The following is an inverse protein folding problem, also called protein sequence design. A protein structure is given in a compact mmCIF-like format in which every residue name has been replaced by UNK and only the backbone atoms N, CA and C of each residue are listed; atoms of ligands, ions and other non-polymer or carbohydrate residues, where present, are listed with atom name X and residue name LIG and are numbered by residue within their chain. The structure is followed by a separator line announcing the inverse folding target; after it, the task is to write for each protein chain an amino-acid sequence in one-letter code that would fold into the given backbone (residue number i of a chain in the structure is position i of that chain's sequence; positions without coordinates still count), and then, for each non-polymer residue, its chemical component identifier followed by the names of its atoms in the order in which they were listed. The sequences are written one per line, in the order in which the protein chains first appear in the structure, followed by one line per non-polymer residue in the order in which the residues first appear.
data_IF_895163620142
#
_entry.id   IF_895163620142
#
_cell.length_a   1.000
_cell.length_b   1.000
_cell.length_c   1.000
_cell.angle_alpha   90.00
_cell.angle_beta   90.00
_cell.angle_gamma   90.00
#
_symmetry.space_group_name_H-M   'P 1'
#
loop_
_entity.id
_entity.type
_entity.pdbx_description
1 polymer ?
#
# COMPACT_ATOMS: atom_id res chain seq x y z
N UNK A 1 -5.49 -0.77 13.95
CA UNK A 1 -4.42 -0.69 14.66
C UNK A 1 -4.00 -1.33 13.63
N UNK A 2 -1.93 -0.87 13.08
CA UNK A 2 -1.35 -1.72 12.23
C UNK A 2 -0.53 -2.40 13.38
N UNK A 3 0.15 -3.35 13.19
CA UNK A 3 1.17 -4.65 14.09
C UNK A 3 2.66 -4.20 13.49
N UNK A 4 3.24 -4.19 13.81
CA UNK A 4 4.63 -5.06 13.66
C UNK A 4 4.41 -5.91 12.38
N UNK A 5 3.66 -6.90 12.77
CA UNK A 5 3.11 -8.06 11.84
C UNK A 5 3.07 -8.11 10.88
N UNK A 6 1.64 -7.05 10.52
CA UNK A 6 0.81 -6.61 9.71
C UNK A 6 1.49 -5.80 8.76
N UNK A 7 2.69 -5.00 9.11
CA UNK A 7 4.11 -4.54 8.52
C UNK A 7 4.66 -5.21 7.43
N UNK A 8 5.20 -6.92 8.00
CA UNK A 8 6.28 -7.89 7.90
C UNK A 8 5.67 -8.78 7.35
N UNK A 9 3.74 -9.01 6.97
CA UNK A 9 3.53 -10.01 6.66
C UNK A 9 3.06 -8.58 4.98
N UNK A 10 3.02 -8.11 5.64
CA UNK A 10 2.84 -6.94 4.00
C UNK A 10 4.11 -7.19 2.92
N UNK A 11 5.24 -6.73 3.76
CA UNK A 11 6.53 -7.20 3.17
C UNK A 11 7.07 -8.70 2.58
N UNK A 12 6.20 -9.22 2.86
CA UNK A 12 6.47 -10.37 2.74
C UNK A 12 5.18 -11.14 1.52
N UNK A 13 4.58 -10.68 1.74
CA UNK A 13 3.50 -10.96 0.68
C UNK A 13 4.08 -10.20 -1.41
N UNK A 14 5.00 -10.58 -1.15
CA UNK A 14 5.64 -10.21 -2.30
C UNK A 14 5.48 -11.00 -3.25
N UNK A 15 4.47 -12.17 -3.11
CA UNK A 15 4.03 -12.89 -4.38
C UNK A 15 2.94 -12.27 -4.27
N UNK A 16 2.14 -11.56 -3.91
CA UNK A 16 0.44 -11.65 -4.19
C UNK A 16 0.71 -9.86 -5.41
N UNK A 17 1.04 -10.55 -7.25
CA UNK A 17 1.34 -9.46 -8.15
C UNK A 17 0.43 -8.46 -8.40
N UNK A 18 -1.07 -8.81 -7.44
CA UNK A 18 -2.57 -8.13 -7.66
C UNK A 18 -2.85 -7.19 -6.38
N UNK A 19 -1.74 -7.23 -6.04
CA UNK A 19 -1.95 -6.26 -4.27
C UNK A 19 -2.34 -5.05 -5.19
N UNK A 20 -1.79 -4.27 -5.99
CA UNK A 20 -2.66 -2.85 -6.18
C UNK A 20 -3.98 -2.70 -6.75
N UNK A 21 -4.50 -4.08 -7.32
CA UNK A 21 -6.07 -3.91 -7.72
C UNK A 21 -6.58 -4.21 -6.33
N UNK A 22 -6.35 -5.06 -5.55
CA UNK A 22 -6.92 -5.72 -4.65
C UNK A 22 -7.30 -4.40 -3.12
N UNK A 23 -6.16 -3.51 -3.40
CA UNK A 23 -5.91 -2.49 -2.41
C UNK A 23 -6.91 -0.90 -2.75
N UNK A 24 -7.18 -1.20 -4.12
CA UNK A 24 -7.62 -0.17 -4.64
C UNK A 24 -6.63 1.00 -4.27
N UNK A 25 -5.53 0.96 -5.08
CA UNK A 25 -4.16 1.51 -4.68
C UNK A 25 -4.16 3.05 -6.10
N UNK A 26 -4.21 4.20 -5.85
CA UNK A 26 -4.20 5.03 -6.79
C UNK A 26 -2.70 5.33 -7.14
N UNK A 27 -2.85 5.43 -8.65
CA UNK A 27 -1.47 6.08 -9.42
C UNK A 27 -0.52 6.42 -8.89
N UNK A 28 -1.11 7.85 -8.05
CA UNK A 28 -0.26 8.79 -7.02
C UNK A 28 0.62 8.14 -6.50
N UNK A 29 -0.06 6.61 -5.51
CA UNK A 29 1.01 6.04 -4.45
C UNK A 29 1.85 5.71 -5.47
N UNK A 30 1.88 4.88 -6.54
CA UNK A 30 2.72 4.01 -7.14
C UNK A 30 3.98 5.04 -7.78
N UNK A 31 3.18 6.16 -8.06
CA UNK A 31 4.16 7.48 -8.84
C UNK A 31 5.29 7.56 -7.48
N UNK A 32 4.62 8.20 -6.27
CA UNK A 32 5.16 8.32 -4.84
C UNK A 32 6.34 7.33 -4.57
N UNK A 33 5.87 5.92 -4.69
CA UNK A 33 6.88 4.89 -4.39
C UNK A 33 7.85 4.37 -5.49
N UNK A 34 7.47 5.23 -6.60
CA UNK A 34 8.74 5.02 -7.70
C UNK A 34 9.80 5.81 -7.64
N UNK A 35 9.37 7.05 -7.59
CA UNK A 35 9.64 8.65 -8.03
C UNK A 35 9.27 8.60 -9.69
N UNK A 36 8.59 8.41 -9.98
CA UNK A 36 7.43 8.25 -10.85
C UNK A 36 7.02 9.38 -11.78
N UNK A 37 7.06 9.74 -13.13
CA UNK A 37 5.94 10.76 -13.52
C UNK A 37 5.16 9.92 -14.63
N UNK A 38 3.98 10.36 -14.23
CA UNK A 38 2.43 9.98 -15.45
C UNK A 38 2.86 10.64 -16.79
N UNK A 39 3.36 10.35 -18.07
CA UNK A 39 3.48 10.73 -19.03
C UNK A 39 2.00 10.41 -19.97
N UNK A 40 1.42 9.22 -19.72
CA UNK A 40 -0.25 8.96 -20.19
C UNK A 40 -1.05 8.86 -19.19
N UNK A 41 -2.47 9.58 -19.28
CA UNK A 41 -3.32 8.90 -17.75
C UNK A 41 -3.57 9.78 -17.05
N UNK A 42 -4.19 9.86 -16.19
CA UNK A 42 -4.80 10.16 -15.22
C UNK A 42 -4.08 9.70 -13.91
N UNK A 43 -3.48 9.92 -12.84
CA UNK A 43 -3.06 9.71 -11.97
C UNK A 43 -3.93 9.77 -10.30
N UNK A 44 -4.97 10.42 -10.22
CA UNK A 44 -5.90 9.92 -9.36
C UNK A 44 -6.88 8.53 -9.53
N UNK A 45 -6.79 8.20 -10.82
CA UNK A 45 -7.79 6.90 -11.08
C UNK A 45 -7.28 5.85 -10.18
N UNK A 46 -8.06 4.97 -9.48
CA UNK A 46 -7.96 3.81 -9.11
C UNK A 46 -7.08 2.38 -10.04
N UNK A 47 -6.67 1.53 -9.29
CA UNK A 47 -5.68 0.46 -10.10
C UNK A 47 -7.12 -0.42 -9.75
N UNK A 48 -7.85 -1.33 -10.66
CA UNK A 48 -9.34 -1.81 -9.93
C UNK A 48 -8.76 -3.50 -10.80
N UNK A 49 -8.30 -3.56 -11.20
CA UNK A 49 -7.42 -5.06 -12.21
C UNK A 49 -6.08 -5.11 -12.70
N UNK A 50 -5.79 -6.59 -12.94
CA UNK A 50 -4.30 -6.64 -12.87
C UNK A 50 -3.65 -7.04 -12.23
N UNK A 51 -2.11 -7.84 -12.75
CA UNK A 51 -1.56 -7.60 -11.55
C UNK A 51 -0.25 -7.16 -12.46
N UNK A 52 1.04 -7.37 -11.32
CA UNK A 52 2.44 -6.41 -11.90
C UNK A 52 2.87 -7.71 -12.70
N UNK A 53 3.24 -7.07 -13.74
CA UNK A 53 3.93 -8.35 -14.99
C UNK A 53 5.37 -7.38 -14.83
N UNK A 54 6.97 -8.36 -15.11
CA UNK A 54 7.83 -7.77 -15.63
C UNK A 54 7.90 -8.28 -17.35
N UNK A 55 8.27 -7.02 -18.55
CA UNK A 55 8.08 -7.48 -19.61
C UNK A 55 9.67 -8.08 -19.89
N UNK A 56 10.30 -8.77 -19.58
CA UNK A 56 11.80 -9.32 -19.78
C UNK A 56 11.45 -10.26 -21.06
N UNK A 57 10.69 -10.66 -21.28
CA UNK A 57 10.50 -11.58 -22.89
C UNK A 57 10.78 -10.96 -24.04
N UNK A 58 10.60 -11.77 -25.11
CA UNK A 58 10.85 -10.95 -26.19
C UNK A 58 9.04 -10.88 -26.48
N UNK A 59 8.42 -10.35 -28.03
CA UNK A 59 6.94 -9.80 -27.71
C UNK A 59 6.01 -11.03 -27.82
N UNK A 60 6.55 -12.38 -28.18
CA UNK A 60 5.94 -13.31 -28.92
C UNK A 60 5.57 -14.28 -27.61
N UNK A 61 6.62 -13.93 -26.41
CA UNK A 61 6.27 -14.90 -25.52
C UNK A 61 5.35 -13.80 -24.37
N UNK A 62 5.66 -12.61 -24.73
CA UNK A 62 4.97 -11.22 -24.08
C UNK A 62 3.44 -11.66 -24.14
N UNK A 63 2.78 -11.79 -25.45
CA UNK A 63 1.40 -11.85 -25.42
C UNK A 63 0.94 -13.17 -24.54
N UNK A 64 1.49 -14.19 -24.02
CA UNK A 64 0.55 -15.29 -23.45
C UNK A 64 0.73 -14.89 -22.23
N UNK A 65 1.72 -13.92 -21.56
CA UNK A 65 1.55 -13.67 -20.30
C UNK A 65 0.64 -12.36 -19.62
N UNK A 66 0.64 -11.46 -20.82
CA UNK A 66 -0.36 -10.22 -20.59
C UNK A 66 -1.52 -10.16 -20.41
N UNK A 67 -2.49 -9.43 -19.05
CA UNK A 67 -3.45 -9.78 -19.48
C UNK A 67 -4.35 -8.59 -19.38
N UNK A 68 -5.39 -7.99 -19.48
CA UNK A 68 -6.47 -6.86 -19.69
C UNK A 68 -6.25 -6.40 -17.95
N UNK A 69 -5.74 -5.16 -18.21
CA UNK A 69 -5.71 -4.28 -16.87
C UNK A 69 -4.12 -4.18 -16.40
N UNK A 70 -3.16 -5.17 -16.73
CA UNK A 70 -1.88 -5.63 -16.33
C UNK A 70 -0.70 -4.61 -15.75
N UNK A 71 -0.35 -4.77 -15.06
CA UNK A 71 0.79 -3.04 -14.97
C UNK A 71 2.37 -4.15 -15.60
N UNK A 72 2.42 -3.46 -16.54
CA UNK A 72 3.60 -3.55 -17.51
C UNK A 72 5.11 -2.99 -17.02
N UNK A 73 6.31 -3.86 -16.17
CA UNK A 73 7.33 -2.94 -16.29
C UNK A 73 8.45 -3.95 -17.26
N UNK A 74 8.80 -2.51 -18.05
CA UNK A 74 9.74 -2.77 -19.38
C UNK A 74 10.35 -1.27 -19.28
N UNK A 75 11.67 -1.68 -20.02
CA UNK A 75 12.45 -0.70 -20.67
C UNK A 75 12.58 0.09 -21.32
N UNK A 76 13.54 0.19 -22.62
CA UNK A 76 13.43 1.27 -23.84
C UNK A 76 13.08 -0.09 -25.22
N UNK A 77 12.29 -1.09 -24.88
CA UNK A 77 11.97 -1.78 -25.87
C UNK A 77 11.17 -1.76 -26.22
N UNK A 78 10.66 -1.03 -28.02
CA UNK A 78 9.81 -0.48 -28.29
C UNK A 78 8.74 -1.42 -28.33
N UNK A 79 8.78 -2.77 -28.98
CA UNK A 79 8.01 -3.97 -28.95
C UNK A 79 7.18 -4.39 -27.80
N UNK A 80 7.89 -4.34 -26.87
CA UNK A 80 7.20 -4.65 -25.58
C UNK A 80 6.24 -3.56 -25.35
N UNK A 81 6.79 -2.53 -25.23
CA UNK A 81 5.33 -1.72 -24.80
C UNK A 81 4.26 -1.27 -26.06
N UNK A 82 4.84 -1.85 -27.36
CA UNK A 82 3.67 -2.12 -28.40
C UNK A 82 2.62 -3.23 -27.97
N UNK A 83 3.06 -4.39 -27.39
CA UNK A 83 2.96 -5.53 -27.66
C UNK A 83 1.68 -5.45 -25.96
N UNK A 84 2.38 -4.81 -25.30
CA UNK A 84 1.23 -4.10 -23.60
C UNK A 84 0.12 -3.32 -23.79
N UNK A 85 0.69 -2.52 -24.99
CA UNK A 85 -0.62 -1.82 -25.40
C UNK A 85 -2.06 -2.52 -25.93
N UNK A 86 -1.40 -3.60 -26.93
CA UNK A 86 -1.84 -4.56 -28.14
C UNK A 86 -2.88 -5.48 -27.25
N UNK A 87 -2.14 -5.52 -26.22
CA UNK A 87 -2.99 -7.24 -25.18
C UNK A 87 -3.62 -6.10 -23.81
N UNK A 88 -4.11 -4.71 -24.19
CA UNK A 88 -4.93 -3.96 -23.21
C UNK A 88 -4.46 -3.95 -21.74
N UNK A 89 -2.96 -4.13 -21.47
CA UNK A 89 -2.15 -3.80 -20.60
C UNK A 89 -2.78 -1.84 -19.89
N UNK A 90 -3.48 -2.15 -18.25
CA UNK A 90 -3.89 -1.20 -17.72
C UNK A 90 -2.68 0.29 -17.40
N UNK A 91 -1.56 -0.54 -17.82
CA UNK A 91 -0.25 0.52 -17.36
C UNK A 91 0.95 0.28 -18.05
N UNK A 92 1.75 0.79 -18.75
CA UNK A 92 3.23 0.77 -18.80
C UNK A 92 4.16 1.27 -18.19
N UNK A 93 5.02 0.65 -17.44
CA UNK A 93 6.35 1.60 -16.33
C UNK A 93 7.37 1.49 -16.99
N UNK A 94 7.75 2.38 -17.54
CA UNK A 94 9.19 2.68 -18.66
C UNK A 94 10.23 2.72 -17.41
N UNK A 95 10.98 2.00 -17.23
CA UNK A 95 12.23 2.23 -16.39
C UNK A 95 13.62 3.03 -16.76
N UNK A 96 14.08 3.21 -16.30
CA UNK A 96 15.67 3.51 -16.19
C UNK A 96 15.67 5.12 -16.80
N UNK A 97 14.23 6.02 -16.96
CA UNK A 97 14.06 7.03 -17.14
C UNK A 97 14.84 7.07 -19.03
N UNK A 98 14.02 5.73 -19.73
CA UNK A 98 14.53 5.33 -20.96
C UNK A 98 13.13 6.42 -22.01
N UNK A 99 13.74 6.79 -23.24
CA UNK A 99 12.77 7.70 -23.49
C UNK A 99 11.61 6.93 -24.36
N UNK A 100 10.45 8.01 -24.35
CA UNK A 100 9.05 6.80 -25.19
C UNK A 100 8.61 7.72 -25.97
N UNK A 101 8.89 7.14 -26.97
CA UNK A 101 7.97 7.48 -27.90
C UNK A 101 6.97 8.39 -28.02
N UNK A 102 6.50 9.20 -29.45
CA UNK A 102 5.14 9.96 -29.16
C UNK A 102 3.72 8.97 -30.08
N UNK A 103 4.82 7.74 -30.84
CA UNK A 103 3.71 7.03 -31.27
C UNK A 103 2.97 5.96 -30.13
N UNK A 104 4.27 5.79 -29.08
CA UNK A 104 3.54 5.27 -28.25
C UNK A 104 2.68 5.82 -26.95
N UNK A 105 2.82 6.69 -27.12
CA UNK A 105 2.16 7.70 -26.27
C UNK A 105 0.89 8.06 -27.17
N UNK A 106 0.93 8.34 -28.28
CA UNK A 106 -0.51 7.76 -29.02
C UNK A 106 -1.17 7.22 -28.79
N UNK A 107 -0.79 5.86 -29.26
CA UNK A 107 -1.19 4.22 -29.31
C UNK A 107 -1.94 4.45 -27.61
N UNK A 108 -0.83 4.63 -26.63
CA UNK A 108 -1.52 4.26 -25.00
C UNK A 108 -2.88 4.85 -24.89
N UNK A 109 -2.54 6.58 -25.33
CA UNK A 109 -4.25 7.29 -25.08
C UNK A 109 -4.96 6.53 -25.52
N UNK A 110 -5.24 6.01 -26.72
CA UNK A 110 -5.84 5.79 -27.68
C UNK A 110 -6.62 4.62 -27.23
N UNK A 111 -6.08 3.15 -26.58
CA UNK A 111 -6.54 2.18 -25.95
C UNK A 111 -6.42 2.33 -24.21
N UNK A 112 -6.63 3.69 -23.89
CA UNK A 112 -7.01 3.74 -22.54
C UNK A 112 -5.45 3.23 -21.59
N UNK A 113 -4.61 3.09 -21.95
CA UNK A 113 -3.35 2.46 -21.03
C UNK A 113 -2.39 3.61 -20.79
N UNK A 114 -1.99 3.34 -19.37
CA UNK A 114 -1.24 4.57 -18.68
C UNK A 114 0.12 3.90 -19.34
N UNK A 115 1.04 5.23 -18.74
CA UNK A 115 2.41 5.61 -18.88
C UNK A 115 2.73 6.23 -18.27
N UNK A 116 3.65 5.52 -17.45
CA UNK A 116 4.52 6.22 -16.36
C UNK A 116 5.72 6.00 -16.16
N UNK A 117 6.96 6.85 -16.38
CA UNK A 117 8.54 7.18 -16.70
C UNK A 117 8.89 7.18 -15.12
N UNK A 118 9.54 6.18 -15.22
CA UNK A 118 10.88 6.52 -13.28
C UNK A 118 12.39 6.08 -13.93
N UNK A 119 13.34 6.75 -13.16
CA UNK A 119 14.29 6.82 -13.23
C UNK A 119 15.13 5.35 -12.95
N UNK A 120 14.15 4.92 -11.65
CA UNK A 120 14.53 3.23 -11.23
C UNK A 120 15.11 2.06 -12.40
N UNK A 121 16.07 1.06 -11.71
CA UNK A 121 15.54 -0.35 -12.49
C UNK A 121 14.64 -1.11 -12.73
N UNK A 122 13.87 -1.93 -13.47
CA UNK A 122 13.14 -3.15 -13.15
C UNK A 122 13.39 -3.75 -11.87
N UNK A 123 14.20 -3.81 -11.66
CA UNK A 123 14.32 -4.91 -10.10
C UNK A 123 13.97 -4.13 -8.71
N UNK A 124 14.53 -2.93 -8.82
CA UNK A 124 13.86 -1.69 -7.76
C UNK A 124 12.74 -1.34 -8.09
N UNK A 125 12.03 -1.06 -9.14
CA UNK A 125 10.48 -0.75 -9.39
C UNK A 125 9.88 -1.69 -8.94
N UNK A 126 9.87 -2.89 -8.92
CA UNK A 126 9.46 -4.36 -8.70
C UNK A 126 9.00 -4.14 -7.30
N UNK A 127 10.09 -3.86 -6.68
CA UNK A 127 9.92 -4.38 -5.27
C UNK A 127 9.26 -3.20 -4.46
N UNK A 128 9.39 -1.63 -4.81
CA UNK A 128 8.94 -0.32 -4.63
C UNK A 128 7.19 -0.68 -4.74
N UNK A 129 6.90 -0.80 -5.86
CA UNK A 129 5.77 -0.95 -5.98
C UNK A 129 4.19 -1.71 -5.63
N UNK A 130 5.22 -2.64 -5.27
CA UNK A 130 4.12 -3.23 -4.04
C UNK A 130 3.97 -2.85 -2.99
N UNK A 131 5.15 -1.67 -2.20
CA UNK A 131 4.90 -1.02 -1.17
C UNK A 131 3.94 0.41 -1.25
N UNK A 132 3.16 0.75 -2.83
CA UNK A 132 2.14 1.42 -2.77
C UNK A 132 1.04 1.27 -2.30
N UNK A 133 0.81 0.03 -1.50
CA UNK A 133 -0.36 -0.12 -1.53
C UNK A 133 -0.86 0.36 -0.03
N UNK A 134 -2.03 1.35 -0.38
CA UNK A 134 -2.42 2.27 0.93
C UNK A 134 -3.00 0.94 2.38
N UNK A 135 -2.14 2.40 3.28
CA UNK A 135 -2.16 1.94 4.84
C UNK A 135 -3.71 0.96 5.15
N UNK A 136 -4.53 1.53 4.70
CA UNK A 136 -6.34 1.25 4.68
C UNK A 136 -6.25 -0.70 4.27
N UNK A 137 -5.65 -0.72 3.25
CA UNK A 137 -5.89 -2.28 2.63
C UNK A 137 -5.16 -3.47 4.45
N UNK A 138 -4.42 -2.70 5.17
CA UNK A 138 -4.02 -3.86 5.80
C UNK A 138 -4.41 -3.19 7.56
N UNK A 139 -5.26 -2.40 7.04
CA UNK A 139 -6.10 -2.02 8.45
C UNK A 139 -6.86 -3.35 8.88
N UNK A 140 -6.84 -3.95 10.11
CA UNK A 140 -7.72 -4.22 11.25
C UNK A 140 -8.97 -3.67 11.13
N UNK A 141 -10.06 -4.24 10.95
CA UNK A 141 -11.52 -3.56 11.16
C UNK A 141 -12.07 -4.42 12.19
N UNK A 142 -12.01 -5.77 12.20
CA UNK A 142 -12.83 -6.58 12.81
C UNK A 142 -12.47 -6.91 14.41
N UNK A 143 -12.84 -6.92 14.98
CA UNK A 143 -12.58 -8.01 16.60
C UNK A 143 -11.67 -6.61 17.43
N UNK A 144 -11.62 -5.20 16.67
CA UNK A 144 -10.60 -4.61 17.31
C UNK A 144 -11.36 -3.86 19.06
N UNK A 145 -10.13 -4.64 19.86
CA UNK A 145 -10.46 -3.76 21.50
C UNK A 145 -10.03 -2.79 21.52
N UNK A 146 -11.09 -2.14 21.94
CA UNK A 146 -10.78 -0.90 22.68
C UNK A 146 -11.50 -0.71 23.51
N UNK A 147 -10.84 0.27 24.51
CA UNK A 147 -11.30 0.48 25.89
C UNK A 147 -11.89 2.16 25.83
N UNK A 148 -12.69 2.49 26.98
CA UNK A 148 -13.06 4.05 27.02
C UNK A 148 -11.85 4.63 27.76
N UNK A 149 -12.00 5.71 28.02
CA UNK A 149 -11.31 6.75 28.64
C UNK A 149 -11.75 6.91 30.11
N UNK A 150 -12.80 6.16 30.06
CA UNK A 150 -13.89 6.32 31.70
C UNK A 150 -13.80 4.78 32.37
N UNK A 151 -12.86 4.31 31.35
CA UNK A 151 -13.11 2.62 32.22
C UNK A 151 -12.21 2.48 33.44
N UNK A 152 -12.48 2.10 33.97
CA UNK A 152 -11.71 1.52 34.99
C UNK A 152 -10.41 0.22 34.93
N UNK A 153 -9.55 0.28 35.69
CA UNK A 153 -8.59 -0.67 35.40
C UNK A 153 -8.79 -2.32 35.74
N UNK A 154 -9.65 -2.33 36.98
CA UNK A 154 -10.30 -3.58 37.65
C UNK A 154 -11.19 -3.75 36.42
N UNK A 155 -11.80 -3.34 35.79
CA UNK A 155 -13.13 -3.59 34.72
C UNK A 155 -12.09 -4.37 33.39
N UNK A 156 -11.10 -3.67 33.05
CA UNK A 156 -10.58 -4.50 32.17
C UNK A 156 -9.30 -5.48 32.12
N UNK A 157 -9.17 -6.33 33.24
CA UNK A 157 -8.16 -6.59 33.92
C UNK A 157 -8.20 -7.81 33.46
N UNK A 158 -9.46 -8.25 33.33
CA UNK A 158 -10.15 -9.81 32.95
C UNK A 158 -10.49 -9.52 31.66
N UNK A 159 -10.16 -8.58 30.74
CA UNK A 159 -10.58 -8.83 29.52
C UNK A 159 -8.90 -8.32 28.84
N UNK A 160 -8.01 -8.41 29.63
CA UNK A 160 -6.68 -8.32 29.41
C UNK A 160 -6.06 -9.71 29.55
N UNK A 161 -6.56 -10.10 30.55
CA UNK A 161 -6.33 -11.63 31.04
C UNK A 161 -6.64 -12.30 29.74
N UNK A 162 -7.53 -12.50 28.71
CA UNK A 162 -7.91 -13.92 27.64
C UNK A 162 -7.11 -13.33 26.39
N UNK A 163 -6.70 -11.56 26.35
CA UNK A 163 -6.47 -11.76 25.00
C UNK A 163 -4.75 -11.12 25.28
N UNK A 164 -4.14 -11.19 24.03
CA UNK A 164 -2.42 -11.10 23.90
C UNK A 164 -1.92 -10.29 23.45
N UNK A 165 -2.76 -8.94 23.20
CA UNK A 165 -2.42 -7.73 22.83
C UNK A 165 -1.63 -6.96 23.20
N UNK A 166 -0.67 -6.37 22.95
CA UNK A 166 0.34 -5.40 23.75
C UNK A 166 -0.45 -4.10 24.17
N UNK A 167 -0.89 -3.18 23.02
CA UNK A 167 -1.51 -1.90 23.08
C UNK A 167 -2.72 -1.94 22.63
N UNK A 168 -3.34 -1.20 23.12
CA UNK A 168 -5.26 -1.12 22.98
C UNK A 168 -5.65 0.39 22.71
N UNK A 169 -6.16 0.93 21.65
CA UNK A 169 -6.95 2.33 22.05
C UNK A 169 -7.93 2.55 22.85
N UNK A 170 -8.11 3.49 23.30
CA UNK A 170 -8.87 4.18 23.90
C UNK A 170 -9.35 5.46 23.03
N UNK A 171 -10.17 5.23 23.30
CA UNK A 171 -11.32 6.30 22.82
C UNK A 171 -12.58 6.99 23.77
N UNK A 172 -13.12 8.24 23.40
CA UNK A 172 -13.49 9.15 24.13
C UNK A 172 -14.83 8.81 24.41
N UNK A 173 -15.87 9.74 25.02
CA UNK A 173 -17.58 9.52 25.05
C UNK A 173 -17.78 9.41 23.44
N UNK A 174 -17.17 10.10 22.59
CA UNK A 174 -18.04 10.37 21.21
C UNK A 174 -17.43 9.59 20.40
N UNK A 175 -16.34 8.57 20.81
CA UNK A 175 -16.08 7.28 20.12
C UNK A 175 -14.74 7.84 19.03
N UNK A 176 -14.25 8.87 19.76
CA UNK A 176 -12.59 9.36 19.10
C UNK A 176 -11.66 8.95 19.81
N UNK A 177 -10.75 8.69 19.09
CA UNK A 177 -9.69 8.35 19.38
C UNK A 177 -9.01 9.02 20.29
N UNK A 178 -8.52 9.09 21.81
CA UNK A 178 -7.78 9.73 22.16
C UNK A 178 -6.22 9.30 22.87
N UNK A 179 -6.28 8.07 22.63
CA UNK A 179 -4.82 7.45 23.16
C UNK A 179 -4.46 6.19 22.85
N UNK A 180 -2.64 5.46 23.30
CA UNK A 180 -2.88 4.35 23.68
C UNK A 180 -2.59 3.33 25.45
N UNK A 181 -3.59 2.66 25.38
CA UNK A 181 -3.14 2.01 26.91
C UNK A 181 -2.06 0.55 26.24
N UNK A 182 -0.96 0.88 27.26
CA UNK A 182 0.19 -0.49 27.02
C UNK A 182 0.06 -1.62 28.14
N UNK A 183 -0.05 -2.63 27.74
CA UNK A 183 -0.41 -3.93 28.67
C UNK A 183 0.61 -3.48 29.60
N UNK A 184 2.23 -3.14 29.06
CA UNK A 184 2.73 -2.73 30.19
C UNK A 184 2.83 -2.12 31.32
N UNK A 185 2.14 -0.65 31.20
CA UNK A 185 1.79 -0.16 31.98
C UNK A 185 0.52 0.06 32.90
N UNK A 186 0.10 -1.38 32.60
CA UNK A 186 -1.28 -1.28 33.70
C UNK A 186 -0.91 -2.54 34.20
N UNK A 187 0.44 -3.59 33.85
CA UNK A 187 1.57 -4.53 34.91
C UNK A 187 1.97 -4.03 36.08
N UNK A 188 1.86 -2.66 35.43
CA UNK A 188 2.94 -1.71 36.69
C UNK A 188 1.94 -0.91 37.66
N UNK A 189 0.81 -0.71 37.33
CA UNK A 189 -0.19 0.10 38.20
C UNK A 189 -0.82 -0.82 39.28
N UNK A 190 -0.39 -0.89 40.65
CA UNK A 190 -1.19 -1.10 41.63
C UNK A 190 -2.28 0.10 41.76
N UNK A 191 -3.55 -0.43 41.24
CA UNK A 191 -4.71 0.68 41.68
C UNK A 191 -4.69 1.76 41.92
N UNK A 192 -3.86 2.41 40.35
CA UNK A 192 -4.22 4.13 40.22
C UNK A 192 -5.18 3.98 39.42
N UNK A 193 -5.75 4.88 39.34
CA UNK A 193 -6.24 6.14 37.70
C UNK A 193 -4.91 5.66 36.51
N UNK A 194 -5.53 5.93 35.48
CA UNK A 194 -4.93 5.73 34.25
C UNK A 194 -4.66 7.27 34.50
N UNK A 195 -3.66 7.71 34.38
CA UNK A 195 -3.32 8.87 33.40
C UNK A 195 -2.72 9.06 32.31
N UNK A 196 -3.65 9.34 31.29
CA UNK A 196 -3.47 9.75 30.04
C UNK A 196 -2.46 10.57 30.04
N UNK A 197 -1.22 10.19 28.97
CA UNK A 197 -0.23 10.98 28.73
C UNK A 197 -0.61 11.19 27.23
N UNK A 198 -1.15 12.91 27.27
CA UNK A 198 -0.89 13.39 25.67
C UNK A 198 0.30 13.32 24.98
N UNK A 199 0.48 12.94 24.07
CA UNK A 199 1.73 13.52 23.35
C UNK A 199 1.63 14.63 22.12
N UNK A 200 2.57 16.40 22.09
CA UNK A 200 2.45 16.95 21.97
C UNK A 200 2.68 16.69 20.17
N UNK A 201 2.50 17.86 19.40
CA UNK A 201 2.90 17.37 17.70
C UNK A 201 4.60 16.79 17.43
N UNK A 202 4.80 17.28 18.44
CA UNK A 202 6.54 16.07 18.55
C UNK A 202 6.66 15.65 18.82
N UNK A 203 5.88 14.61 19.47
CA UNK A 203 5.64 13.27 20.30
C UNK A 203 6.32 12.64 21.65
N UNK A 204 6.66 14.19 22.19
CA UNK A 204 6.65 14.24 23.86
C UNK A 204 5.85 14.45 24.54
N UNK A 205 5.76 13.56 25.67
CA UNK A 205 4.75 13.57 26.57
C UNK A 205 4.60 14.69 27.18
N UNK A 206 3.53 15.54 27.45
CA UNK A 206 3.02 16.73 28.52
C UNK A 206 2.39 15.71 29.17
#
# INVERSE_FOLDING_TARGET
IISVKDIATANMDIYETRILAISHTKYTNVLDAIDGTMIVGDSEEEITKGKILIGAANPDLLENYVEDGDMLLTGNRFENQLCGIEMNAGCIVVCTGAPISKTIQKLAKENNCKIISTPHDTLMVARLISQSAPVRYFLKKDHLITFSREDFISDIRDTLAKIRHRDFPVLDRDGKYCGMLSRRSLLNMDNKKIILVDHNEKGQAV
#
